data_IF_803967943678
#
_entry.id   IF_803967943678
#
_cell.length_a   1.000
_cell.length_b   1.000
_cell.length_c   1.000
_cell.angle_alpha   90.00
_cell.angle_beta   90.00
_cell.angle_gamma   90.00
#
_symmetry.space_group_name_H-M   'P 1'
#
loop_
_entity.id
_entity.type
_entity.pdbx_description
1 polymer ?
#
# COMPACT_ATOMS: atom_id res chain seq x y z
N UNK A 1 10.77 9.19 -3.93
CA UNK A 1 10.05 9.90 -5.12
C UNK A 1 8.70 10.06 -4.23
N UNK A 2 8.29 11.10 -3.67
CA UNK A 2 7.23 11.17 -3.62
C UNK A 2 6.63 12.54 -3.91
N UNK A 3 5.73 12.81 -4.65
CA UNK A 3 4.90 14.28 -5.22
C UNK A 3 4.20 14.89 -3.40
N UNK A 4 4.54 15.23 -2.43
CA UNK A 4 4.27 15.36 -1.46
C UNK A 4 3.89 17.05 -0.41
N UNK A 5 3.99 18.17 -1.60
CA UNK A 5 3.93 19.72 -1.59
C UNK A 5 3.16 19.48 -0.56
N UNK A 6 2.18 18.86 -0.37
CA UNK A 6 1.18 19.95 0.77
C UNK A 6 1.21 19.17 2.08
N UNK A 7 0.98 17.57 1.85
CA UNK A 7 1.00 17.50 3.13
C UNK A 7 2.63 17.68 4.05
N UNK A 8 3.61 17.52 3.24
CA UNK A 8 5.16 17.33 3.45
C UNK A 8 5.36 15.96 4.00
N UNK A 9 4.28 15.15 4.17
CA UNK A 9 4.55 13.69 4.45
C UNK A 9 4.60 12.36 3.41
N UNK A 10 6.25 12.06 3.62
CA UNK A 10 6.47 11.31 1.95
C UNK A 10 6.18 9.55 2.48
N UNK A 11 5.82 9.16 1.37
CA UNK A 11 5.63 7.83 1.93
C UNK A 11 5.78 6.69 0.17
N UNK A 12 6.98 5.98 0.97
CA UNK A 12 7.24 4.58 -0.21
C UNK A 12 6.55 3.50 0.41
N UNK A 13 6.03 2.52 -0.90
CA UNK A 13 5.50 1.68 -1.09
C UNK A 13 6.49 -0.23 -1.83
N UNK A 14 6.46 -0.33 -1.38
CA UNK A 14 6.99 -1.67 -2.40
C UNK A 14 6.56 -3.33 -2.33
N UNK A 15 5.53 -3.46 -3.18
CA UNK A 15 4.47 -4.59 -3.23
C UNK A 15 5.67 -6.02 -3.87
N UNK A 16 5.70 -6.47 -3.37
CA UNK A 16 6.60 -8.01 -3.42
C UNK A 16 5.88 -8.90 -4.52
N UNK A 17 6.14 -9.54 -5.68
CA UNK A 17 4.99 -10.13 -6.06
C UNK A 17 5.68 -11.66 -6.04
N UNK A 18 4.98 -12.98 -6.51
CA UNK A 18 5.57 -14.38 -6.72
C UNK A 18 6.52 -14.32 -7.95
N UNK A 19 7.86 -14.88 -7.49
CA UNK A 19 8.65 -15.11 -8.79
C UNK A 19 9.72 -13.60 -8.46
N UNK A 20 10.13 -13.20 -7.64
CA UNK A 20 11.37 -11.83 -7.36
C UNK A 20 10.71 -10.11 -7.61
N UNK A 21 9.72 -10.37 -8.31
CA UNK A 21 9.21 -8.60 -8.80
C UNK A 21 8.90 -7.44 -7.80
N UNK A 22 9.58 -6.82 -7.73
CA UNK A 22 8.84 -5.70 -6.92
C UNK A 22 8.18 -4.71 -7.47
N UNK A 23 7.03 -4.30 -7.60
CA UNK A 23 6.21 -3.18 -8.11
C UNK A 23 6.27 -1.95 -6.98
N UNK A 24 7.13 -0.29 -7.01
CA UNK A 24 7.26 0.65 -6.47
C UNK A 24 5.91 1.52 -6.64
N UNK A 25 5.70 1.99 -5.33
CA UNK A 25 4.75 3.43 -5.41
C UNK A 25 5.36 4.07 -4.23
N UNK A 26 5.10 5.47 -4.83
CA UNK A 26 5.14 6.50 -3.60
C UNK A 26 3.59 7.54 -3.51
N UNK A 27 3.37 8.65 -2.63
CA UNK A 27 2.39 9.26 -2.70
C UNK A 27 2.42 9.95 -3.45
N UNK A 28 1.76 10.77 -4.60
CA UNK A 28 0.88 11.81 -5.48
C UNK A 28 -0.21 12.49 -5.34
N UNK A 29 0.34 13.34 -4.53
CA UNK A 29 -0.78 14.28 -4.03
C UNK A 29 -1.00 15.64 -5.09
N UNK A 30 -2.41 16.05 -4.91
CA UNK A 30 -3.09 16.94 -5.75
C UNK A 30 -3.27 18.37 -5.06
N UNK A 31 -3.72 19.53 -5.77
CA UNK A 31 -4.30 20.54 -5.05
C UNK A 31 -5.60 20.06 -5.03
N UNK A 32 -6.45 19.57 -5.47
CA UNK A 32 -7.75 19.05 -5.39
C UNK A 32 -7.23 17.54 -4.55
N UNK A 33 -7.35 17.60 -2.92
CA UNK A 33 -7.11 16.83 -2.48
C UNK A 33 -7.52 15.66 -2.56
N UNK A 34 -8.99 15.15 -3.01
CA UNK A 34 -9.23 14.19 -2.74
C UNK A 34 -8.89 13.15 -4.62
N UNK A 35 -8.20 14.03 -5.09
CA UNK A 35 -7.41 13.68 -6.26
C UNK A 35 -6.11 12.54 -5.50
N UNK A 36 -5.74 12.83 -4.56
CA UNK A 36 -4.28 12.28 -4.10
C UNK A 36 -4.77 10.88 -3.96
N UNK A 37 -3.40 10.18 -4.27
CA UNK A 37 -2.98 8.54 -4.72
C UNK A 37 -1.81 8.49 -3.99
N UNK A 38 -2.42 7.06 -2.60
CA UNK A 38 -1.67 7.12 -1.74
C UNK A 38 -0.25 5.66 -2.58
N UNK A 39 0.53 5.81 -2.12
CA UNK A 39 1.88 5.05 -2.58
C UNK A 39 1.57 3.54 -2.47
N UNK A 40 0.59 2.56 -2.10
CA UNK A 40 0.12 1.42 -1.67
C UNK A 40 -0.59 1.00 -2.67
N UNK A 41 -1.97 1.71 -3.18
CA UNK A 41 -2.53 2.15 -4.40
C UNK A 41 -1.34 2.31 -5.62
N UNK A 42 -0.82 3.33 -5.57
CA UNK A 42 0.27 3.04 -6.96
C UNK A 42 1.04 1.58 -7.32
N UNK A 43 1.78 1.25 -6.32
CA UNK A 43 1.83 -0.03 -5.82
C UNK A 43 1.97 -0.88 -6.88
N UNK A 44 0.03 -1.20 -6.33
CA UNK A 44 -0.35 -2.40 -6.64
C UNK A 44 -1.00 -1.97 -8.23
N UNK A 45 -1.86 -1.26 -8.37
CA UNK A 45 -2.35 -0.72 -10.00
C UNK A 45 -1.25 -0.70 -10.44
N UNK A 46 0.11 -0.48 -10.82
CA UNK A 46 1.16 -0.65 -11.79
C UNK A 46 0.79 -2.82 -12.04
N UNK A 47 1.40 -2.93 -10.80
CA UNK A 47 1.26 -4.41 -10.90
C UNK A 47 0.32 -4.98 -11.50
N UNK A 48 -0.88 -4.60 -11.05
CA UNK A 48 -2.25 -5.12 -11.88
C UNK A 48 -2.22 -4.79 -13.20
N UNK A 49 -2.21 -3.50 -13.68
CA UNK A 49 -1.93 -3.12 -15.14
C UNK A 49 -1.23 -4.05 -15.88
N UNK A 50 0.10 -4.62 -15.11
CA UNK A 50 1.14 -5.52 -16.23
C UNK A 50 0.85 -7.03 -15.62
N UNK A 51 -0.57 -7.10 -15.49
CA UNK A 51 -1.12 -8.54 -15.65
C UNK A 51 -0.55 -9.47 -14.02
N UNK A 52 0.18 -8.86 -13.05
CA UNK A 52 0.48 -9.50 -11.98
C UNK A 52 -0.91 -9.46 -11.12
N UNK A 53 -1.34 -10.85 -10.38
CA UNK A 53 -1.91 -11.28 -9.24
C UNK A 53 -1.48 -12.10 -8.00
N UNK A 54 -0.23 -12.48 -8.07
CA UNK A 54 0.59 -12.89 -7.14
C UNK A 54 1.41 -12.15 -5.98
N UNK A 55 0.63 -11.58 -4.90
CA UNK A 55 0.72 -10.81 -4.28
C UNK A 55 1.23 -11.23 -2.50
N UNK A 56 2.39 -11.26 -2.38
CA UNK A 56 2.78 -11.72 -0.93
C UNK A 56 3.11 -10.69 0.58
N UNK A 57 3.85 -9.61 -0.04
CA UNK A 57 4.07 -8.57 0.81
C UNK A 57 4.15 -7.32 0.28
N UNK A 58 3.50 -6.25 1.31
CA UNK A 58 3.90 -4.85 1.12
C UNK A 58 4.28 -4.42 2.14
N UNK A 59 6.08 -3.87 1.29
CA UNK A 59 6.67 -2.45 2.77
C UNK A 59 5.86 -1.40 2.35
N UNK A 60 5.28 -0.64 3.57
CA UNK A 60 5.41 0.59 3.51
C UNK A 60 6.21 1.48 4.24
N UNK A 61 6.89 2.64 4.09
CA UNK A 61 7.80 3.18 5.06
C UNK A 61 7.26 4.84 4.79
N UNK A 62 7.58 5.77 5.77
CA UNK A 62 8.05 7.08 5.59
C UNK A 62 8.95 7.58 6.55
N UNK A 63 9.73 8.85 6.20
CA UNK A 63 10.71 9.06 6.71
C UNK A 63 9.96 10.40 7.60
N UNK A 64 8.87 10.85 7.78
CA UNK A 64 8.02 11.23 8.70
C UNK A 64 7.29 10.67 9.74
N UNK A 65 6.75 9.51 10.06
CA UNK A 65 6.21 8.42 10.55
C UNK A 65 6.54 7.29 10.83
N UNK A 66 6.56 6.76 12.27
CA UNK A 66 7.58 5.89 12.40
C UNK A 66 7.01 4.27 12.13
N UNK A 67 5.73 3.65 12.49
CA UNK A 67 4.69 2.87 11.72
C UNK A 67 3.86 3.11 10.75
N UNK A 68 3.68 3.44 9.77
CA UNK A 68 3.06 4.01 8.95
C UNK A 68 2.45 2.80 8.48
N UNK A 69 1.11 2.71 8.57
CA UNK A 69 0.07 1.87 8.08
C UNK A 69 -0.50 2.46 7.10
N UNK A 70 -1.26 1.26 6.04
CA UNK A 70 -2.17 1.80 4.70
C UNK A 70 -3.27 2.70 5.71
N UNK A 71 -3.77 3.35 4.85
CA UNK A 71 -5.11 3.93 5.18
C UNK A 71 -6.49 3.21 4.63
N UNK A 72 -7.62 3.13 5.02
CA UNK A 72 -8.63 2.29 4.99
C UNK A 72 -9.07 2.11 3.63
N UNK A 73 -9.08 3.29 2.18
CA UNK A 73 -9.13 2.94 1.06
C UNK A 73 -7.91 2.16 0.60
N UNK A 74 -6.76 2.27 1.18
CA UNK A 74 -5.81 1.14 0.02
C UNK A 74 -5.83 -0.01 0.98
N UNK A 75 -6.34 -0.18 2.28
CA UNK A 75 -6.57 -1.85 2.69
C UNK A 75 -7.85 -1.95 2.09
N UNK A 76 -8.87 -1.45 1.35
CA UNK A 76 -9.90 -2.07 0.72
C UNK A 76 -9.52 -2.34 -0.64
N UNK A 77 -8.43 -1.59 -1.36
CA UNK A 77 -8.19 -2.14 -2.70
C UNK A 77 -7.23 -3.32 -2.54
N UNK A 78 -6.26 -3.33 -1.73
CA UNK A 78 -5.46 -4.52 -1.14
C UNK A 78 -6.07 -5.79 -1.38
N UNK A 79 -7.17 -5.78 -0.27
CA UNK A 79 -8.25 -6.69 0.16
C UNK A 79 -8.35 -7.58 -0.73
N UNK A 80 -9.18 -6.90 -1.89
CA UNK A 80 -9.59 -6.92 -3.04
C UNK A 80 -8.69 -7.88 -3.86
N UNK A 81 -7.42 -7.45 -4.14
CA UNK A 81 -6.42 -8.19 -4.99
C UNK A 81 -5.63 -9.27 -4.16
N UNK A 82 -5.53 -9.00 -3.09
CA UNK A 82 -4.68 -10.20 -2.24
C UNK A 82 -5.47 -9.85 -0.85
N UNK A 83 -6.10 -11.00 -0.59
CA UNK A 83 -6.39 -11.36 0.68
C UNK A 83 -5.69 -12.17 2.02
N UNK A 84 -4.59 -12.23 1.36
CA UNK A 84 -3.81 -13.05 2.47
C UNK A 84 -2.47 -12.44 2.34
N UNK A 85 -2.63 -11.11 2.07
CA UNK A 85 -1.31 -9.89 1.77
C UNK A 85 -0.71 -9.93 3.13
N UNK A 86 0.43 -9.95 3.67
CA UNK A 86 1.40 -9.38 4.80
C UNK A 86 1.68 -7.89 4.25
N UNK A 87 1.49 -6.72 5.39
CA UNK A 87 1.80 -5.69 5.17
C UNK A 87 3.09 -5.15 6.38
N UNK A 88 3.93 -5.26 6.03
CA UNK A 88 5.21 -4.45 6.54
C UNK A 88 5.23 -3.52 6.60
N UNK A 89 5.64 -2.66 8.08
CA UNK A 89 6.01 -1.18 8.23
C UNK A 89 6.66 -1.09 8.98
N UNK A 90 8.07 -0.58 7.92
CA UNK A 90 9.48 -0.03 8.27
C UNK A 90 9.55 1.43 9.35
N UNK A 91 10.07 1.43 10.14
CA UNK A 91 10.42 2.83 10.83
C UNK A 91 11.76 3.41 10.74
N UNK A 92 12.57 4.70 10.77
CA UNK A 92 13.89 4.97 10.45
C UNK A 92 15.07 4.33 11.24
N UNK A 93 14.36 3.72 12.05
CA UNK A 93 15.34 2.68 12.67
C UNK A 93 15.72 1.22 12.39
N UNK A 94 14.99 1.42 11.21
CA UNK A 94 14.83 -0.13 10.38
C UNK A 94 14.11 -1.06 11.38
N UNK A 95 13.45 -1.11 12.06
CA UNK A 95 12.69 -1.64 12.64
C UNK A 95 11.62 -2.11 11.99
N UNK A 96 10.67 -3.53 11.88
CA UNK A 96 9.79 -3.80 11.18
C UNK A 96 8.25 -4.21 12.27
N UNK A 97 7.21 -3.84 11.60
CA UNK A 97 6.14 -4.35 12.53
C UNK A 97 5.27 -5.00 11.23
N UNK A 98 4.66 -6.29 11.81
CA UNK A 98 4.14 -7.20 10.45
C UNK A 98 2.55 -7.11 10.46
N UNK A 99 1.86 -7.08 9.50
CA UNK A 99 0.59 -7.19 9.95
C UNK A 99 -0.16 -8.34 8.52
N UNK A 100 -1.18 -9.15 9.03
CA UNK A 100 -2.09 -10.05 8.22
C UNK A 100 -2.31 -8.81 8.14
N UNK A 101 -2.86 -8.39 6.38
CA UNK A 101 -4.14 -7.55 6.16
C UNK A 101 -5.51 -7.84 6.87
N UNK A 102 -6.23 -9.04 7.58
CA UNK A 102 -7.01 -9.44 8.07
C UNK A 102 -7.23 -8.81 9.54
N UNK A 103 -5.89 -8.47 10.17
CA UNK A 103 -5.85 -8.35 11.51
C UNK A 103 -6.21 -6.14 11.06
N UNK A 104 -5.38 -5.69 9.97
CA UNK A 104 -5.92 -3.93 9.80
C UNK A 104 -7.33 -4.36 9.20
N UNK A 105 -7.63 -5.05 8.13
CA UNK A 105 -9.31 -5.13 7.64
C UNK A 105 -10.18 -5.97 7.83
N UNK A 106 -10.75 -6.60 9.25
CA UNK A 106 -11.13 -7.73 9.31
C UNK A 106 -12.29 -8.52 8.28
N UNK A 107 -12.90 -7.38 8.38
CA UNK A 107 -14.56 -7.34 7.38
C UNK A 107 -14.65 -6.64 6.05
N UNK A 108 -13.46 -6.99 4.74
CA UNK A 108 -14.16 -6.21 3.86
C UNK A 108 -15.11 -6.15 3.01
N UNK A 109 -15.76 -4.68 2.16
CA UNK A 109 -16.92 -4.78 1.83
C UNK A 109 -16.58 -6.18 0.92
N UNK A 110 -17.24 -6.88 -0.21
CA UNK A 110 -17.12 -7.13 -1.13
C UNK A 110 -18.34 -6.89 -1.46
N UNK A 111 -18.57 -6.41 -2.91
CA UNK A 111 -19.83 -6.93 -4.07
C UNK A 111 -20.28 -8.43 -4.57
N UNK A 112 -21.01 -8.64 -3.69
CA UNK A 112 -21.64 -10.08 -3.83
C UNK A 112 -21.94 -10.13 -5.44
N UNK A 113 -21.16 -10.64 -6.19
CA UNK A 113 -21.32 -11.56 -7.11
C UNK A 113 -22.51 -12.03 -7.35
N UNK A 114 -23.96 -12.04 -7.56
CA UNK A 114 -24.30 -13.42 -7.99
C UNK A 114 -24.59 -14.16 -8.91
#
# INVERSE_FOLDING_TARGET
MAYAPYSKISVGAGLYCGGRKIYTGANVENSSYSLSMCAERIALFKAVSEGVRDFRLLLVYSPQVSFITPCGACLQVLSEFAPDLVIASMNKREQFRFYPISVLMPQPFRLSQE
#
